data_IF_149278814469
#
_entry.id   IF_149278814469
#
_cell.length_a   1.000
_cell.length_b   1.000
_cell.length_c   1.000
_cell.angle_alpha   90.00
_cell.angle_beta   90.00
_cell.angle_gamma   90.00
#
_symmetry.space_group_name_H-M   'P 1'
#
loop_
_entity.id
_entity.type
_entity.pdbx_description
1 polymer ?
#
# COMPACT_ATOMS: atom_id res chain seq x y z
N UNK A 1 6.85 16.65 7.21
CA UNK A 1 5.75 15.30 7.03
C UNK A 1 4.52 15.81 7.00
N UNK A 2 4.28 16.90 5.88
CA UNK A 2 2.71 17.40 5.69
C UNK A 2 1.76 16.45 5.05
N UNK A 3 2.07 15.21 4.30
CA UNK A 3 1.62 14.79 3.29
C UNK A 3 1.46 13.36 3.23
N UNK A 4 1.92 12.80 4.42
CA UNK A 4 2.21 11.69 4.84
C UNK A 4 1.55 10.80 5.28
N UNK A 5 0.27 10.45 4.78
CA UNK A 5 -0.76 9.04 5.62
C UNK A 5 -0.13 7.59 5.99
N UNK A 6 -0.10 7.29 7.43
CA UNK A 6 0.01 5.63 7.15
C UNK A 6 -1.63 5.26 7.72
N UNK A 7 -1.55 3.97 7.22
CA UNK A 7 -3.38 2.95 7.41
C UNK A 7 -2.21 1.40 7.87
N UNK A 8 -2.74 0.98 8.86
CA UNK A 8 -2.67 -0.03 9.24
C UNK A 8 -3.59 -1.11 8.94
N UNK A 9 -3.32 -2.32 8.11
CA UNK A 9 -3.89 -3.56 7.71
C UNK A 9 -4.00 -4.41 8.55
N UNK A 10 -5.49 -4.85 9.20
CA UNK A 10 -5.37 -5.72 10.61
C UNK A 10 -5.66 -7.03 9.21
N UNK A 11 -4.62 -7.97 10.05
CA UNK A 11 -4.33 -9.88 9.34
C UNK A 11 -5.51 -11.07 10.00
N UNK A 12 -6.44 -9.69 10.77
CA UNK A 12 -7.90 -10.77 11.19
C UNK A 12 -8.46 -10.87 10.00
N UNK A 13 -8.69 -10.97 8.76
CA UNK A 13 -9.51 -11.56 7.75
C UNK A 13 -8.72 -12.43 7.28
N UNK A 14 -7.60 -12.93 7.10
CA UNK A 14 -7.32 -14.35 6.33
C UNK A 14 -6.36 -13.26 5.48
N UNK A 15 -6.39 -14.16 3.94
CA UNK A 15 -5.46 -13.52 2.43
C UNK A 15 -5.92 -12.14 2.37
N UNK A 16 -5.68 -10.84 2.21
CA UNK A 16 -5.54 -9.64 1.78
C UNK A 16 -4.41 -9.68 0.51
N UNK A 17 -5.22 -8.99 -0.42
CA UNK A 17 -4.59 -8.34 -1.59
C UNK A 17 -3.21 -7.98 -1.66
N UNK A 18 -2.76 -7.83 -0.86
CA UNK A 18 -0.84 -7.36 -0.32
C UNK A 18 0.17 -8.69 -0.22
N UNK A 19 -0.61 -9.64 -0.23
CA UNK A 19 0.11 -10.98 -0.07
C UNK A 19 1.19 -11.44 -1.39
N UNK A 20 0.78 -10.45 -2.09
CA UNK A 20 1.55 -11.06 -3.33
C UNK A 20 3.26 -10.08 -3.37
N UNK A 21 3.60 -9.57 -2.36
CA UNK A 21 4.99 -8.73 -1.81
C UNK A 21 4.17 -7.24 -2.26
N UNK A 22 5.37 -6.26 -1.66
CA UNK A 22 5.38 -4.84 -1.45
C UNK A 22 5.51 -3.96 -3.01
N UNK A 23 4.54 -3.31 -2.76
CA UNK A 23 3.97 -2.27 -4.31
C UNK A 23 3.72 -1.27 -3.62
N UNK A 24 4.22 -0.17 -4.68
CA UNK A 24 4.29 1.26 -5.02
C UNK A 24 3.57 1.94 -6.22
N UNK A 25 2.77 2.23 -6.13
CA UNK A 25 1.77 3.19 -6.96
C UNK A 25 2.26 4.91 -6.78
N UNK A 26 2.63 5.14 -8.08
CA UNK A 26 3.18 6.35 -8.86
C UNK A 26 1.83 6.91 -9.62
N UNK A 27 1.86 8.39 -9.50
CA UNK A 27 1.67 9.55 -10.31
C UNK A 27 2.54 9.74 -10.88
N UNK A 28 2.50 10.57 -11.71
CA UNK A 28 3.66 11.54 -12.57
C UNK A 28 3.12 12.99 -12.54
N UNK A 29 3.59 14.30 -12.78
CA UNK A 29 3.31 15.07 -13.02
C UNK A 29 2.39 15.40 -13.58
N UNK A 30 2.54 14.40 -14.86
CA UNK A 30 1.68 14.14 -16.26
C UNK A 30 0.70 13.52 -16.72
N UNK A 31 0.26 12.94 -15.14
CA UNK A 31 -0.90 12.18 -14.93
C UNK A 31 -0.65 10.47 -15.38
N UNK A 32 0.52 10.14 -15.45
CA UNK A 32 0.90 8.81 -15.64
C UNK A 32 0.82 8.18 -14.88
N UNK A 33 -0.21 7.18 -14.83
CA UNK A 33 0.29 5.71 -13.32
C UNK A 33 1.27 5.18 -14.11
N UNK A 34 2.11 4.49 -12.96
CA UNK A 34 3.11 3.69 -12.75
C UNK A 34 3.59 2.94 -11.29
N UNK A 35 3.72 1.79 -11.56
CA UNK A 35 3.73 0.95 -10.19
C UNK A 35 4.96 0.60 -10.14
N UNK A 36 5.74 0.58 -8.99
CA UNK A 36 7.02 -0.25 -8.69
C UNK A 36 6.70 -1.96 -7.71
N UNK A 37 7.56 -2.72 -8.00
CA UNK A 37 7.12 -3.61 -6.84
C UNK A 37 9.06 -4.25 -6.96
N UNK A 38 8.75 -4.89 -5.74
CA UNK A 38 9.99 -4.96 -5.25
C UNK A 38 9.70 -6.59 -4.67
N UNK A 39 10.89 -7.80 -5.30
CA UNK A 39 10.67 -9.15 -5.27
C UNK A 39 11.81 -9.94 -4.81
N UNK A 40 12.08 -10.24 -4.19
CA UNK A 40 13.65 -10.78 -3.55
C UNK A 40 14.60 -10.32 -4.20
N UNK A 41 15.08 -9.64 -4.09
CA UNK A 41 16.63 -8.96 -4.70
C UNK A 41 16.50 -7.95 -6.21
N UNK A 42 15.38 -8.19 -6.64
CA UNK A 42 14.94 -7.92 -8.22
C UNK A 42 13.97 -6.06 -7.65
N UNK A 43 14.02 -5.39 -8.37
CA UNK A 43 12.90 -4.40 -8.85
C UNK A 43 12.77 -4.00 -10.06
N UNK A 44 11.20 -3.82 -10.28
CA UNK A 44 10.49 -3.69 -11.45
C UNK A 44 9.75 -2.15 -11.81
N UNK A 45 10.01 -1.42 -12.48
CA UNK A 45 9.37 -0.14 -12.73
C UNK A 45 8.11 -1.01 -13.87
N UNK A 46 7.49 -0.42 -13.65
CA UNK A 46 5.87 -1.43 -14.16
C UNK A 46 5.48 -0.46 -15.02
N UNK A 47 5.57 0.29 -16.61
CA UNK A 47 4.69 1.45 -17.48
C UNK A 47 4.02 1.15 -18.22
N UNK A 48 3.76 -0.47 -18.09
CA UNK A 48 2.28 -0.99 -18.94
C UNK A 48 0.85 -0.61 -18.62
N UNK A 49 0.04 -0.16 -19.43
CA UNK A 49 -1.18 0.75 -18.61
C UNK A 49 -2.25 -0.55 -18.12
N UNK A 50 -2.19 -1.41 -18.83
CA UNK A 50 -3.16 -2.77 -18.30
C UNK A 50 -1.95 -3.26 -16.87
N UNK A 51 -1.13 -3.52 -17.00
CA UNK A 51 -0.54 -4.09 -15.61
C UNK A 51 -0.85 -3.18 -14.40
N UNK A 52 -0.35 -2.03 -14.52
CA UNK A 52 -0.30 -0.56 -13.74
C UNK A 52 -2.43 -0.60 -13.20
N UNK A 53 -3.21 -0.43 -14.49
CA UNK A 53 -4.34 -0.54 -14.20
C UNK A 53 -4.64 -1.85 -12.76
N UNK A 54 -4.11 -2.84 -12.73
CA UNK A 54 -4.60 -3.85 -12.05
C UNK A 54 -3.77 -3.82 -10.62
N UNK A 55 -2.59 -3.16 -10.78
CA UNK A 55 -1.77 -2.96 -9.97
C UNK A 55 -2.42 -1.79 -8.64
N UNK A 56 -2.98 -0.71 -9.32
CA UNK A 56 -3.59 0.23 -8.66
C UNK A 56 -5.63 0.18 -8.23
N UNK A 57 -5.86 -1.42 -8.64
CA UNK A 57 -6.59 -1.56 -8.34
C UNK A 57 -6.83 -2.65 -6.88
N UNK A 58 -5.58 -3.22 -7.16
CA UNK A 58 -5.28 -3.94 -6.05
C UNK A 58 -5.10 -3.23 -4.55
N UNK A 59 -4.05 -2.15 -5.05
CA UNK A 59 -4.01 -0.78 -3.74
C UNK A 59 -5.06 -0.09 -3.41
N UNK A 60 -5.82 0.22 -4.42
CA UNK A 60 -7.49 0.53 -3.77
C UNK A 60 -8.22 -0.61 -2.57
N UNK A 61 -8.14 -2.29 -3.23
CA UNK A 61 -8.96 -3.27 -1.98
C UNK A 61 -7.83 -3.21 -1.06
N UNK A 62 -6.85 -2.92 -0.97
CA UNK A 62 -5.73 -2.76 0.80
C UNK A 62 -6.69 -1.96 0.97
N UNK A 63 -6.39 -0.33 0.34
CA UNK A 63 -6.52 0.35 1.31
C UNK A 63 -8.40 0.35 1.89
N UNK A 64 -9.38 -0.16 1.14
CA UNK A 64 -11.08 0.09 1.67
C UNK A 64 -10.87 -1.36 2.95
N UNK A 65 -9.87 -2.06 2.68
CA UNK A 65 -9.87 -2.89 4.23
C UNK A 65 -8.61 -2.62 5.20
N UNK A 66 -7.69 -1.61 5.21
CA UNK A 66 -6.97 -1.08 6.41
C UNK A 66 -7.98 0.04 7.12
N UNK A 67 -7.78 0.04 8.51
CA UNK A 67 -8.19 0.73 9.09
C UNK A 67 -8.07 2.37 9.01
N UNK A 68 -8.79 3.05 9.37
CA UNK A 68 -9.02 4.67 9.14
C UNK A 68 -7.67 4.77 9.79
N UNK A 69 -7.19 6.27 9.14
CA UNK A 69 -5.86 7.27 9.79
C UNK A 69 -5.77 7.13 11.50
N UNK A 70 -7.49 7.61 11.77
CA UNK A 70 -7.59 7.79 13.47
C UNK A 70 -7.13 6.35 13.96
N UNK A 71 -7.45 5.47 13.90
CA UNK A 71 -7.56 3.48 14.27
C UNK A 71 -5.73 3.05 14.03
N UNK A 72 -5.54 3.26 12.77
CA UNK A 72 -4.47 3.03 12.95
C UNK A 72 -3.18 3.75 13.60
N UNK A 73 -3.48 5.27 13.67
CA UNK A 73 -2.65 5.68 14.96
C UNK A 73 -2.83 5.33 16.44
N UNK A 74 -4.00 4.81 17.02
CA UNK A 74 -4.15 4.49 18.19
C UNK A 74 -3.64 3.08 18.11
N UNK A 75 -3.58 2.33 16.99
CA UNK A 75 -2.48 1.21 17.21
C UNK A 75 -1.09 0.94 17.10
N UNK A 76 -0.95 1.90 16.49
CA UNK A 76 0.95 2.65 16.41
C UNK A 76 1.07 2.99 17.78
N UNK A 77 0.53 3.78 18.61
CA UNK A 77 0.56 4.55 19.73
C UNK A 77 0.29 3.09 21.06
N UNK A 78 -0.60 2.42 20.93
CA UNK A 78 -0.51 1.60 21.39
C UNK A 78 0.71 0.25 21.66
N UNK A 79 1.54 0.01 20.15
CA UNK A 79 2.48 -0.39 20.14
C UNK A 79 3.90 -0.08 20.61
N UNK A 80 3.71 0.98 20.02
CA UNK A 80 5.12 1.98 20.41
C UNK A 80 5.22 2.32 21.91
N UNK A 81 3.98 2.32 23.14
CA UNK A 81 3.74 2.42 24.78
C UNK A 81 4.05 0.76 25.36
N UNK A 82 3.95 0.20 24.65
CA UNK A 82 4.32 -1.58 25.22
C UNK A 82 5.81 -2.21 24.78
N UNK A 83 6.75 -0.79 24.76
CA UNK A 83 8.19 -1.14 24.56
C UNK A 83 8.78 0.11 25.56
#
# INVERSE_FOLDING_TARGET
MRYVTVQVLPLTYGSHAGYDGSMTVLETPERRLLAYLEAQGHSFLVEDCDKVSELNQRYGMVRSQALSVRESAKVIEQMAGEL
#
